data_IF_343370301225
#
_entry.id   IF_343370301225
#
_cell.length_a   1.000
_cell.length_b   1.000
_cell.length_c   1.000
_cell.angle_alpha   90.00
_cell.angle_beta   90.00
_cell.angle_gamma   90.00
#
_symmetry.space_group_name_H-M   'P 1'
#
loop_
_entity.id
_entity.type
_entity.pdbx_description
1 polymer ?
#
# COMPACT_ATOMS: atom_id res chain seq x y z
N UNK A 1 7.04 13.63 0.42
CA UNK A 1 7.31 11.79 -0.25
C UNK A 1 6.50 11.29 1.34
N UNK A 2 5.88 11.29 2.20
CA UNK A 2 5.33 11.02 3.20
C UNK A 2 3.47 11.12 2.29
N UNK A 3 3.31 11.91 1.64
CA UNK A 3 1.83 11.84 1.08
C UNK A 3 1.57 10.79 -0.13
N UNK A 4 2.69 10.77 -0.59
CA UNK A 4 2.65 9.56 -2.11
C UNK A 4 2.58 7.99 -1.13
N UNK A 5 2.97 7.90 -0.24
CA UNK A 5 3.14 6.89 0.53
C UNK A 5 1.57 6.27 1.25
N UNK A 6 0.80 7.34 1.70
CA UNK A 6 -0.43 7.36 2.04
C UNK A 6 -1.05 7.31 1.56
N UNK A 7 -0.94 8.09 0.20
CA UNK A 7 -2.16 7.63 -0.98
C UNK A 7 -2.09 5.81 -1.43
N UNK A 8 -0.71 5.78 -1.97
CA UNK A 8 -0.38 4.51 -2.36
C UNK A 8 -1.32 3.27 -1.63
N UNK A 9 -1.36 3.50 -0.36
CA UNK A 9 -1.79 2.09 0.57
C UNK A 9 -3.24 2.70 0.99
N UNK A 10 -3.82 4.07 1.12
CA UNK A 10 -5.07 4.51 0.66
C UNK A 10 -5.38 3.52 -0.29
N UNK A 11 -5.36 3.88 -1.05
CA UNK A 11 -5.59 3.51 -3.01
C UNK A 11 -5.65 1.92 -2.37
N UNK A 12 -4.61 0.73 -2.39
CA UNK A 12 -4.42 -0.58 -1.88
C UNK A 12 -5.68 -1.23 -1.18
N UNK A 13 -6.29 -0.17 0.19
CA UNK A 13 -6.80 -0.45 0.81
C UNK A 13 -8.56 -0.28 0.44
N UNK A 14 -8.53 0.85 -0.68
CA UNK A 14 -9.86 0.82 -1.39
C UNK A 14 -9.90 -0.25 -2.37
N UNK A 15 -8.89 -0.71 -3.03
CA UNK A 15 -8.66 -1.58 -4.30
C UNK A 15 -9.32 -3.15 -3.57
N UNK A 16 -9.01 -3.19 -1.99
CA UNK A 16 -8.99 -4.47 -1.57
C UNK A 16 -10.37 -4.69 -1.01
N UNK A 17 -10.86 -3.07 -0.39
CA UNK A 17 -12.67 -3.51 -0.21
C UNK A 17 -13.95 -3.75 -1.82
N UNK A 18 -13.06 -2.97 -2.59
CA UNK A 18 -13.21 -3.21 -3.96
C UNK A 18 -14.00 -4.54 -4.48
N UNK A 19 -12.36 -5.20 -4.37
CA UNK A 19 -12.40 -6.71 -5.10
C UNK A 19 -13.17 -7.98 -3.78
N UNK A 20 -13.14 -7.20 -2.81
CA UNK A 20 -13.47 -8.07 -2.08
C UNK A 20 -11.86 -9.14 -1.44
N UNK A 21 -11.07 -8.68 -1.68
CA UNK A 21 -9.38 -9.68 -1.35
C UNK A 21 -9.31 -9.27 0.19
N UNK A 22 -8.52 -9.74 0.49
CA UNK A 22 -8.00 -10.26 2.49
C UNK A 22 -6.66 -9.42 2.56
N UNK A 23 -5.76 -9.70 1.23
CA UNK A 23 -4.54 -9.01 1.74
C UNK A 23 -3.89 -8.33 0.38
N UNK A 24 -3.09 -7.25 0.95
CA UNK A 24 -2.13 -6.81 -0.42
C UNK A 24 -1.01 -6.03 0.20
N UNK A 25 -0.32 -5.77 -0.82
CA UNK A 25 0.85 -5.13 -0.96
C UNK A 25 1.42 -4.48 -1.25
N UNK A 26 1.95 -3.02 -1.11
CA UNK A 26 2.36 -1.61 -1.64
C UNK A 26 3.86 -2.16 -1.65
N UNK A 27 4.29 -1.20 -2.50
CA UNK A 27 6.11 -1.15 -2.15
C UNK A 27 6.50 0.49 -3.13
N UNK A 28 7.81 0.72 -2.88
CA UNK A 28 7.95 1.97 -3.20
C UNK A 28 9.39 2.09 -3.48
N UNK A 29 10.07 2.90 -4.69
CA UNK A 29 11.84 3.19 -4.47
C UNK A 29 11.54 4.48 -3.59
N UNK A 30 12.40 4.33 -3.07
CA UNK A 30 13.55 5.80 -2.59
C UNK A 30 14.61 6.27 -2.84
N UNK A 31 15.00 7.66 -3.34
CA UNK A 31 15.97 8.28 -3.38
C UNK A 31 17.00 7.12 -2.70
N UNK A 32 18.23 7.77 -3.26
CA UNK A 32 19.57 7.08 -2.35
C UNK A 32 19.60 5.87 -2.11
N UNK A 33 18.65 4.56 -3.21
CA UNK A 33 18.98 2.88 -3.50
C UNK A 33 18.20 2.58 -2.39
N UNK A 34 16.70 2.90 -1.78
CA UNK A 34 16.26 2.45 -0.44
C UNK A 34 15.17 2.12 -1.21
N UNK A 35 14.16 1.05 -0.71
CA UNK A 35 12.87 0.80 -1.18
C UNK A 35 12.14 0.68 0.21
N UNK A 36 10.60 0.49 0.03
CA UNK A 36 9.83 0.08 1.29
C UNK A 36 8.99 -0.58 0.93
N UNK A 37 8.62 -1.77 1.47
CA UNK A 37 7.64 -2.53 1.44
C UNK A 37 6.46 -2.59 2.48
N UNK A 38 5.13 -2.82 2.21
CA UNK A 38 4.19 -3.43 3.15
C UNK A 38 2.83 -3.81 2.83
N UNK A 39 2.92 -4.63 3.72
CA UNK A 39 1.52 -5.78 3.87
C UNK A 39 0.52 -5.20 4.32
N UNK A 40 -0.64 -5.21 3.95
CA UNK A 40 -1.67 -4.56 4.95
C UNK A 40 -2.96 -5.75 4.58
N UNK A 41 -3.86 -6.08 5.76
CA UNK A 41 -4.81 -7.37 5.55
C UNK A 41 -5.94 -6.25 5.98
N UNK A 42 -7.37 -6.14 4.93
CA UNK A 42 -8.48 -6.00 5.15
C UNK A 42 -9.63 -6.52 6.29
N UNK A 43 -9.41 -5.62 7.42
CA UNK A 43 -10.28 -6.67 8.55
C UNK A 43 -11.68 -6.05 8.15
N UNK A 44 -12.33 -6.72 8.29
CA UNK A 44 -13.58 -7.42 7.74
C UNK A 44 -14.59 -6.27 8.49
#
# INVERSE_FOLDING_TARGET
MGCSGARIVTTLAHQLRRTKQKVGVASMCIGGGQGLAIAIEKLN
#
